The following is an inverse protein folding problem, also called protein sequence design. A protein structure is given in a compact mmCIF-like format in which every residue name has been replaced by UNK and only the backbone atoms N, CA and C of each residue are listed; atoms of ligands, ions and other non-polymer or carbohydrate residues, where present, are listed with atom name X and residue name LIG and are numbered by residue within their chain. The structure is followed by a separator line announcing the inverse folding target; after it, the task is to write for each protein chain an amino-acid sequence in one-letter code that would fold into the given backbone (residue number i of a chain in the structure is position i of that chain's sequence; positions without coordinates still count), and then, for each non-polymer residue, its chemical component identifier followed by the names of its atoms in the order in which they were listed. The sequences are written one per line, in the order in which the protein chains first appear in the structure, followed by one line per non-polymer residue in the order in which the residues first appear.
data_IF_377641263881
#
_entry.id   IF_377641263881
#
_cell.length_a   1.000
_cell.length_b   1.000
_cell.length_c   1.000
_cell.angle_alpha   90.00
_cell.angle_beta   90.00
_cell.angle_gamma   90.00
#
_symmetry.space_group_name_H-M   'P 1'
#
loop_
_entity.id
_entity.type
_entity.pdbx_description
1 polymer ?
#
# COMPACT_ATOMS: atom_id res chain seq x y z
N UNK A 1 -1.47 69.63 39.57
CA UNK A 1 -1.77 69.77 37.96
C UNK A 1 -1.02 69.09 37.68
N UNK A 2 -1.39 67.67 37.03
CA UNK A 2 -1.37 66.90 36.01
C UNK A 2 -0.43 66.48 35.43
N UNK A 3 -0.09 65.48 34.88
CA UNK A 3 -0.50 64.45 34.77
C UNK A 3 -0.20 63.10 34.76
N UNK A 4 -0.03 61.59 34.83
CA UNK A 4 -0.31 60.69 34.03
C UNK A 4 0.71 59.74 32.85
N UNK A 5 1.52 59.00 33.02
CA UNK A 5 1.03 57.50 33.25
C UNK A 5 1.85 56.48 33.11
N UNK A 6 1.77 55.39 33.66
CA UNK A 6 2.22 54.14 33.15
C UNK A 6 2.10 54.20 31.66
N UNK A 7 2.75 53.21 31.03
CA UNK A 7 2.39 51.94 30.06
C UNK A 7 2.95 50.98 29.59
N UNK A 8 2.95 49.60 29.96
CA UNK A 8 4.01 48.83 29.22
C UNK A 8 3.58 48.04 27.96
N UNK A 9 4.54 47.33 27.26
CA UNK A 9 3.79 46.33 26.21
C UNK A 9 4.05 46.78 25.41
N UNK A 10 4.82 46.02 23.99
CA UNK A 10 4.73 44.47 23.74
C UNK A 10 5.20 44.71 22.60
N UNK A 11 6.47 43.54 22.74
CA UNK A 11 6.90 42.95 21.45
C UNK A 11 6.05 42.76 20.30
N UNK A 12 5.80 43.35 19.45
CA UNK A 12 5.37 42.87 17.70
C UNK A 12 5.28 41.80 17.43
N UNK A 13 4.54 40.80 18.08
CA UNK A 13 4.71 39.68 17.27
C UNK A 13 4.24 39.58 15.88
N UNK A 14 5.34 39.41 15.07
CA UNK A 14 4.98 39.24 13.42
C UNK A 14 3.57 37.90 13.55
N UNK A 15 2.43 38.17 12.57
CA UNK A 15 1.38 37.48 12.20
C UNK A 15 2.55 36.72 11.11
N UNK A 16 3.10 35.34 11.44
CA UNK A 16 2.99 34.99 9.89
C UNK A 16 1.79 34.34 9.29
N UNK A 17 1.61 34.11 8.23
CA UNK A 17 1.41 33.68 7.32
C UNK A 17 -0.14 32.49 8.07
N UNK A 18 0.68 31.53 7.96
CA UNK A 18 0.42 30.12 9.05
C UNK A 18 -0.70 30.65 9.65
N UNK A 19 -0.81 31.93 10.88
CA UNK A 19 -1.83 31.90 11.79
C UNK A 19 -2.81 32.87 10.82
N UNK A 20 -2.67 33.70 10.00
CA UNK A 20 -3.76 34.41 8.89
C UNK A 20 -4.68 33.28 8.73
N UNK A 21 -4.28 32.18 7.70
CA UNK A 21 -4.95 31.26 7.54
C UNK A 21 -5.75 30.28 8.27
N UNK A 22 -5.25 30.12 9.86
CA UNK A 22 -6.15 29.73 10.90
C UNK A 22 -6.74 30.57 11.60
N UNK A 23 -6.82 32.12 11.18
CA UNK A 23 -7.65 32.77 12.14
C UNK A 23 -8.77 33.73 11.25
N UNK A 24 -8.88 33.53 9.42
CA UNK A 24 -9.80 33.80 8.70
C UNK A 24 -10.07 32.77 8.41
N UNK A 25 -10.49 31.04 9.00
CA UNK A 25 -11.28 30.23 8.59
C UNK A 25 -12.42 29.90 9.14
N UNK A 26 -12.63 30.81 10.44
CA UNK A 26 -13.85 30.26 11.36
C UNK A 26 -14.66 30.00 10.32
N UNK A 27 -15.54 30.67 9.37
CA UNK A 27 -17.09 30.84 8.66
C UNK A 27 -16.61 30.24 7.26
N UNK A 28 -15.27 29.75 6.63
CA UNK A 28 -15.55 29.03 5.69
C UNK A 28 -14.96 27.11 6.04
N UNK A 29 -14.63 27.02 7.63
CA UNK A 29 -14.56 25.90 8.20
C UNK A 29 -15.74 25.22 8.82
N UNK A 30 -16.79 26.51 8.73
CA UNK A 30 -17.96 25.73 9.22
C UNK A 30 -18.51 25.07 8.30
N UNK A 31 -18.44 25.71 6.97
CA UNK A 31 -19.38 24.68 5.49
C UNK A 31 -18.71 23.62 5.01
N UNK A 32 -17.72 24.36 4.74
CA UNK A 32 -16.23 22.54 4.32
C UNK A 32 -16.22 21.98 5.15
N UNK A 33 -16.27 22.54 6.93
CA UNK A 33 -15.62 21.15 7.97
C UNK A 33 -17.17 19.86 8.18
N UNK A 34 -18.43 21.21 7.95
CA UNK A 34 -19.75 20.43 7.53
C UNK A 34 -19.54 19.19 6.65
N UNK A 35 -19.21 19.38 5.33
CA UNK A 35 -19.13 18.96 4.41
C UNK A 35 -17.78 17.55 4.25
N UNK A 36 -16.85 18.27 4.87
CA UNK A 36 -15.92 17.47 5.35
C UNK A 36 -15.99 16.33 6.04
N UNK A 37 -16.77 16.91 7.45
CA UNK A 37 -17.39 15.20 8.15
C UNK A 37 -18.85 14.60 7.22
N UNK A 38 -18.80 15.02 6.54
CA UNK A 38 -20.32 14.47 5.95
C UNK A 38 -19.74 13.23 4.92
N UNK A 39 -18.63 13.66 3.68
CA UNK A 39 -18.04 12.77 3.18
C UNK A 39 -17.27 11.37 4.14
N UNK A 40 -16.94 12.12 5.23
CA UNK A 40 -16.03 11.28 6.30
C UNK A 40 -17.25 10.30 6.64
N UNK A 41 -18.27 10.77 6.85
CA UNK A 41 -19.43 9.85 7.64
C UNK A 41 -20.36 9.15 6.61
N UNK A 42 -20.63 9.39 5.37
CA UNK A 42 -21.32 8.54 4.27
C UNK A 42 -20.35 8.35 2.90
N UNK A 43 -19.28 9.09 2.88
CA UNK A 43 -18.25 8.72 2.37
C UNK A 43 -17.43 7.08 2.63
N UNK A 44 -18.11 6.23 3.90
CA UNK A 44 -17.31 5.19 4.48
C UNK A 44 -18.34 4.39 4.30
N UNK A 45 -19.65 4.38 3.19
CA UNK A 45 -20.62 3.41 3.03
C UNK A 45 -21.25 3.16 4.15
N UNK A 46 -21.90 4.08 5.32
CA UNK A 46 -22.87 3.58 6.43
C UNK A 46 -24.04 3.68 5.84
N UNK A 47 -24.57 3.64 4.67
CA UNK A 47 -26.35 3.62 3.84
C UNK A 47 -26.08 2.78 2.73
N UNK A 48 -24.83 1.77 2.53
CA UNK A 48 -25.50 0.55 1.74
C UNK A 48 -25.44 0.31 0.50
N UNK A 49 -25.15 1.54 0.05
CA UNK A 49 -25.18 2.06 -1.62
C UNK A 49 -24.22 2.09 -2.59
N UNK A 50 -23.96 0.46 -2.89
CA UNK A 50 -22.87 0.17 -3.67
C UNK A 50 -22.27 -1.15 -3.52
N UNK A 51 -21.76 -2.22 -4.59
CA UNK A 51 -20.81 -3.34 -4.69
C UNK A 51 -19.61 -2.92 -3.75
N UNK A 52 -19.73 -4.01 -2.33
CA UNK A 52 -18.45 -3.81 -1.49
C UNK A 52 -17.41 -4.98 -2.30
N UNK A 53 -16.01 -4.97 -1.40
CA UNK A 53 -15.41 -6.10 -2.28
C UNK A 53 -15.84 -7.39 -1.98
N UNK A 54 -16.72 -7.73 -1.20
CA UNK A 54 -17.36 -9.07 -1.60
C UNK A 54 -17.84 -9.17 -2.64
N UNK A 55 -18.83 -8.32 -2.89
CA UNK A 55 -19.83 -8.63 -3.69
C UNK A 55 -19.21 -8.03 -5.53
N UNK A 56 -17.99 -7.52 -5.72
CA UNK A 56 -17.40 -7.30 -6.39
C UNK A 56 -16.56 -8.43 -7.60
N UNK A 57 -16.75 -8.35 -8.96
CA UNK A 57 -15.84 -8.98 -9.43
C UNK A 57 -14.64 -8.34 -9.65
N UNK A 58 -13.56 -8.68 -8.03
CA UNK A 58 -12.00 -8.59 -8.27
C UNK A 58 -11.35 -9.02 -8.99
N UNK A 59 -11.43 -10.20 -9.72
CA UNK A 59 -10.84 -11.26 -10.28
C UNK A 59 -10.27 -10.10 -11.38
N UNK A 60 -11.07 -9.57 -12.33
CA UNK A 60 -11.06 -9.19 -13.48
C UNK A 60 -10.16 -7.56 -13.20
N UNK A 61 -10.64 -6.77 -12.15
CA UNK A 61 -10.06 -5.63 -11.40
C UNK A 61 -8.16 -6.03 -11.03
N UNK A 62 -8.00 -6.83 -10.39
CA UNK A 62 -6.73 -7.62 -10.29
C UNK A 62 -6.01 -7.90 -11.30
N UNK A 63 -6.80 -8.53 -12.23
CA UNK A 63 -6.38 -9.00 -13.76
C UNK A 63 -5.75 -7.90 -15.29
N UNK A 64 -6.50 -6.72 -14.60
CA UNK A 64 -6.48 -5.77 -15.60
C UNK A 64 -5.14 -4.98 -15.79
N UNK A 65 -4.27 -5.25 -14.88
CA UNK A 65 -2.77 -4.53 -14.68
C UNK A 65 -1.45 -5.38 -14.45
N UNK A 66 -2.33 -6.72 -13.98
CA UNK A 66 -1.50 -7.87 -13.78
C UNK A 66 0.12 -8.19 -14.91
N UNK A 67 0.75 -7.49 -15.15
CA UNK A 67 2.28 -7.67 -16.42
C UNK A 67 2.74 -7.97 -15.35
N UNK A 68 3.56 -9.17 -15.03
CA UNK A 68 4.67 -9.72 -14.59
C UNK A 68 5.62 -9.42 -14.98
N UNK A 69 6.95 -8.59 -14.68
CA UNK A 69 7.95 -8.10 -15.20
C UNK A 69 9.23 -8.68 -14.47
N UNK A 70 10.68 -9.71 -14.68
CA UNK A 70 11.41 -10.10 -13.41
C UNK A 70 12.48 -9.51 -14.10
N UNK A 71 13.62 -9.56 -13.79
CA UNK A 71 15.02 -9.13 -13.52
C UNK A 71 15.77 -9.48 -12.47
N UNK A 72 16.49 -10.59 -12.28
CA UNK A 72 17.47 -10.75 -10.96
C UNK A 72 18.48 -11.42 -11.60
N UNK A 73 19.39 -11.53 -10.85
CA UNK A 73 20.85 -12.16 -10.67
C UNK A 73 20.80 -13.31 -9.55
N UNK A 74 20.64 -14.75 -10.34
CA UNK A 74 20.96 -15.81 -9.95
C UNK A 74 21.56 -16.49 -9.93
N UNK A 75 22.71 -16.84 -8.92
CA UNK A 75 24.11 -16.97 -8.83
C UNK A 75 25.05 -16.54 -9.22
N UNK A 76 24.70 -14.92 -9.40
CA UNK A 76 25.35 -14.24 -10.87
C UNK A 76 25.00 -14.25 -12.12
N UNK A 77 24.14 -15.10 -12.64
CA UNK A 77 23.70 -14.93 -13.95
C UNK A 77 22.52 -14.16 -13.84
N UNK A 78 22.69 -13.64 -14.81
CA UNK A 78 21.05 -12.58 -15.24
C UNK A 78 19.33 -13.23 -15.62
N UNK A 79 18.98 -13.34 -15.21
CA UNK A 79 17.76 -13.66 -15.87
C UNK A 79 16.52 -12.77 -15.95
N UNK A 80 15.89 -13.03 -17.22
CA UNK A 80 14.60 -11.90 -17.65
C UNK A 80 13.49 -12.50 -17.82
N UNK A 81 12.72 -11.85 -17.65
CA UNK A 81 11.25 -12.11 -19.02
C UNK A 81 11.23 -11.13 -19.95
N UNK A 82 10.86 -11.69 -20.79
CA UNK A 82 11.37 -11.09 -22.29
C UNK A 82 9.91 -11.62 -23.30
N UNK A 83 9.58 -10.41 -23.58
CA UNK A 83 8.28 -11.12 -24.67
C UNK A 83 7.80 -12.08 -24.52
N UNK A 84 7.83 -12.97 -25.44
CA UNK A 84 6.96 -15.04 -25.06
C UNK A 84 8.14 -15.73 -24.39
N UNK A 85 8.87 -15.37 -23.57
CA UNK A 85 10.03 -15.96 -22.79
C UNK A 85 11.19 -15.52 -21.70
N UNK A 86 11.77 -16.44 -21.48
CA UNK A 86 12.87 -15.73 -20.16
C UNK A 86 14.30 -16.12 -21.05
N UNK A 87 14.80 -14.66 -20.78
CA UNK A 87 16.19 -14.86 -21.13
C UNK A 87 17.48 -14.90 -19.92
N UNK A 88 18.02 -15.69 -20.54
CA UNK A 88 19.39 -15.87 -19.30
C UNK A 88 20.47 -15.48 -20.32
N UNK A 89 21.36 -14.53 -19.30
CA UNK A 89 22.35 -13.87 -19.20
C UNK A 89 22.62 -13.12 -20.54
N UNK A 90 21.57 -12.97 -21.31
CA UNK A 90 21.56 -12.40 -22.58
C UNK A 90 21.94 -13.40 -23.89
N UNK A 91 22.20 -14.51 -23.59
CA UNK A 91 22.77 -14.95 -25.05
C UNK A 91 21.17 -16.29 -25.03
N UNK A 92 20.98 -17.13 -24.03
CA UNK A 92 20.13 -18.20 -24.15
C UNK A 92 18.78 -17.64 -24.13
N UNK A 93 17.81 -17.88 -24.85
CA UNK A 93 16.56 -17.62 -24.63
C UNK A 93 15.51 -19.18 -24.97
N UNK A 94 14.50 -19.04 -23.84
CA UNK A 94 13.59 -20.29 -23.70
C UNK A 94 12.07 -19.47 -23.95
N UNK A 95 11.82 -20.02 -24.29
CA UNK A 95 10.27 -19.70 -25.00
C UNK A 95 9.24 -21.04 -24.26
N UNK A 96 8.02 -19.93 -23.73
CA UNK A 96 7.01 -20.34 -23.02
C UNK A 96 6.23 -21.70 -23.64
N UNK A 97 6.70 -21.85 -25.25
CA UNK A 97 6.49 -23.02 -26.22
C UNK A 97 7.66 -24.01 -26.09
N UNK A 98 8.50 -24.00 -25.38
CA UNK A 98 9.57 -25.15 -25.07
C UNK A 98 9.38 -26.02 -24.01
N UNK A 99 10.00 -27.13 -24.07
CA UNK A 99 10.28 -29.03 -22.98
C UNK A 99 10.07 -28.38 -21.87
N UNK A 100 9.40 -28.84 -21.06
CA UNK A 100 9.91 -28.34 -19.40
C UNK A 100 10.85 -28.90 -19.20
N UNK A 101 11.66 -30.10 -19.57
CA UNK A 101 12.51 -30.71 -19.58
C UNK A 101 14.06 -30.33 -19.61
N UNK A 102 14.06 -29.26 -20.79
CA UNK A 102 14.90 -28.61 -21.20
C UNK A 102 15.16 -27.51 -20.36
N UNK A 103 14.50 -26.61 -19.85
CA UNK A 103 14.29 -26.00 -18.64
C UNK A 103 14.94 -26.49 -16.98
N UNK A 104 14.69 -27.62 -17.33
CA UNK A 104 14.99 -28.39 -15.87
C UNK A 104 16.24 -29.05 -15.96
N UNK A 105 16.36 -29.13 -17.86
CA UNK A 105 18.39 -29.18 -17.76
C UNK A 105 18.95 -28.09 -17.04
N UNK A 106 18.65 -27.13 -18.06
CA UNK A 106 19.23 -25.52 -18.01
C UNK A 106 19.45 -25.15 -16.37
N UNK A 107 18.23 -25.11 -15.85
CA UNK A 107 18.26 -25.16 -14.28
C UNK A 107 19.16 -25.55 -13.85
N UNK A 108 19.40 -27.16 -13.77
CA UNK A 108 20.24 -27.73 -13.28
C UNK A 108 21.57 -27.66 -13.21
N UNK A 109 22.06 -27.37 -14.67
CA UNK A 109 23.56 -27.01 -14.93
C UNK A 109 23.74 -25.77 -14.19
N UNK A 110 23.20 -24.56 -14.65
CA UNK A 110 23.27 -23.44 -14.06
C UNK A 110 23.50 -23.37 -11.91
N UNK A 111 22.93 -24.40 -11.41
CA UNK A 111 22.12 -24.78 -10.61
C UNK A 111 22.04 -23.39 -9.65
N UNK A 112 21.05 -23.54 -10.34
CA UNK A 112 19.60 -22.50 -9.96
C UNK A 112 18.79 -23.20 -8.72
N UNK A 113 18.88 -24.62 -8.71
CA UNK A 113 18.07 -25.07 -7.46
C UNK A 113 16.76 -25.15 -7.98
N UNK A 114 16.14 -25.40 -8.83
CA UNK A 114 14.54 -25.20 -9.50
C UNK A 114 14.35 -23.69 -9.67
N UNK A 115 14.69 -22.26 -9.46
CA UNK A 115 14.24 -21.37 -9.50
C UNK A 115 13.69 -20.99 -10.85
N UNK A 116 14.78 -21.21 -12.01
CA UNK A 116 14.32 -20.83 -13.68
C UNK A 116 13.15 -21.47 -13.79
N UNK A 117 12.97 -23.04 -13.46
CA UNK A 117 11.85 -24.00 -13.66
C UNK A 117 10.59 -23.31 -13.56
N UNK A 118 10.78 -22.78 -12.14
CA UNK A 118 9.31 -22.69 -10.74
C UNK A 118 9.32 -20.94 -11.69
N UNK A 119 10.09 -20.53 -12.19
CA UNK A 119 9.36 -19.07 -12.55
C UNK A 119 9.19 -19.20 -14.03
N UNK A 120 9.89 -20.54 -15.16
CA UNK A 120 8.95 -21.17 -16.34
C UNK A 120 7.67 -21.49 -16.44
N UNK A 121 7.53 -21.99 -15.29
CA UNK A 121 6.10 -22.76 -15.34
C UNK A 121 5.23 -21.83 -14.94
N UNK A 122 5.43 -21.26 -13.77
CA UNK A 122 3.90 -19.79 -13.64
C UNK A 122 4.16 -18.56 -14.01
N UNK A 123 4.91 -18.40 -14.86
CA UNK A 123 5.01 -17.25 -15.85
C UNK A 123 3.99 -17.41 -17.05
N UNK A 124 4.49 -18.77 -17.50
CA UNK A 124 3.84 -19.48 -18.78
C UNK A 124 2.27 -19.09 -18.41
N UNK A 125 2.06 -20.19 -16.76
CA UNK A 125 0.60 -20.17 -16.54
C UNK A 125 -0.18 -18.67 -16.63
N UNK A 126 0.67 -17.47 -16.01
CA UNK A 126 0.42 -16.20 -15.97
C UNK A 126 -0.01 -16.03 -17.36
N UNK A 127 0.71 -15.75 -18.11
CA UNK A 127 0.39 -15.80 -19.80
C UNK A 127 -0.30 -16.19 -20.32
N UNK A 128 -0.64 -17.37 -20.13
CA UNK A 128 -2.20 -18.53 -20.42
C UNK A 128 -3.63 -17.88 -19.88
N UNK A 129 -3.19 -17.05 -18.75
CA UNK A 129 -4.78 -17.32 -18.13
C UNK A 129 -5.24 -18.34 -17.12
N UNK A 130 -4.19 -18.92 -17.05
CA UNK A 130 -4.28 -20.37 -16.33
C UNK A 130 -3.97 -20.29 -14.71
N UNK A 131 -4.69 -19.23 -14.24
CA UNK A 131 -4.53 -19.01 -13.09
C UNK A 131 -5.74 -18.98 -12.06
N UNK A 132 -6.45 -19.09 -11.00
CA UNK A 132 -6.81 -17.81 -10.36
C UNK A 132 -6.91 -17.24 -9.06
N UNK A 133 -7.25 -15.82 -9.13
CA UNK A 133 -7.90 -15.45 -8.07
C UNK A 133 -8.56 -16.00 -6.57
N UNK A 134 -7.86 -16.21 -5.16
CA UNK A 134 -9.08 -16.57 -4.17
C UNK A 134 -9.00 -15.19 -3.29
N UNK A 135 -9.87 -14.71 -3.12
CA UNK A 135 -10.62 -13.57 -2.26
C UNK A 135 -10.53 -13.78 -0.76
N UNK A 136 -9.80 -13.03 0.36
CA UNK A 136 -10.28 -13.29 1.70
C UNK A 136 -9.75 -11.85 2.64
N UNK A 137 -10.78 -12.35 3.74
CA UNK A 137 -9.84 -12.00 4.65
C UNK A 137 -8.86 -11.84 5.16
N UNK A 138 -8.11 -11.04 5.75
CA UNK A 138 -6.70 -10.85 5.79
C UNK A 138 -6.06 -12.14 6.89
N UNK A 139 -6.79 -12.33 8.08
CA UNK A 139 -6.30 -13.90 8.76
C UNK A 139 -6.24 -15.09 7.63
N UNK A 140 -7.72 -15.12 7.18
CA UNK A 140 -7.98 -16.25 5.94
C UNK A 140 -6.79 -15.94 4.99
N UNK A 141 -6.44 -14.73 4.18
CA UNK A 141 -5.35 -14.94 3.31
C UNK A 141 -4.38 -15.67 3.99
N UNK A 142 -3.95 -15.15 5.06
CA UNK A 142 -1.93 -15.66 5.56
C UNK A 142 -2.49 -17.12 5.86
N UNK A 143 -4.05 -17.98 6.44
CA UNK A 143 -4.18 -19.49 6.27
C UNK A 143 -3.82 -20.13 5.85
N UNK A 144 -4.40 -19.45 4.37
CA UNK A 144 -4.50 -19.93 3.31
C UNK A 144 -3.16 -20.22 2.31
N UNK A 145 -2.36 -19.41 2.45
CA UNK A 145 -0.55 -18.99 2.23
C UNK A 145 -0.15 -21.02 2.23
N UNK A 146 -0.68 -21.19 3.62
CA UNK A 146 -0.11 -22.33 4.28
C UNK A 146 -0.52 -23.55 3.76
N UNK A 147 -1.81 -23.28 2.85
CA UNK A 147 -2.20 -25.05 2.45
C UNK A 147 -1.46 -25.23 0.50
N UNK A 148 -0.62 -24.54 0.28
CA UNK A 148 0.21 -24.63 -0.91
C UNK A 148 1.86 -24.50 -1.15
N UNK A 149 2.49 -25.06 -2.31
CA UNK A 149 3.49 -24.90 -2.61
C UNK A 149 3.75 -23.59 -2.90
N UNK A 150 4.55 -22.29 -1.94
CA UNK A 150 4.72 -20.98 -2.19
C UNK A 150 5.50 -21.04 -3.34
N UNK A 151 5.46 -19.93 -4.54
CA UNK A 151 5.77 -19.35 -5.61
C UNK A 151 6.69 -18.29 -5.43
N UNK A 152 7.65 -17.85 -5.04
CA UNK A 152 8.60 -16.53 -4.38
C UNK A 152 8.85 -16.20 -5.73
N UNK A 153 9.07 -16.75 -6.77
CA UNK A 153 10.06 -16.43 -8.35
C UNK A 153 8.68 -15.82 -8.89
N UNK A 154 7.70 -16.27 -9.12
CA UNK A 154 6.41 -15.62 -9.77
C UNK A 154 5.99 -14.10 -9.03
N UNK A 155 5.68 -14.14 -7.50
CA UNK A 155 5.94 -12.67 -6.59
C UNK A 155 6.94 -11.86 -6.90
N UNK A 156 8.23 -12.55 -7.02
CA UNK A 156 8.85 -11.22 -7.14
C UNK A 156 8.72 -11.19 -8.70
N UNK A 157 8.37 -11.48 -9.99
CA UNK A 157 8.05 -11.10 -10.58
C UNK A 157 6.48 -10.30 -10.98
N UNK A 158 5.60 -10.49 -10.23
CA UNK A 158 4.47 -10.05 -10.23
C UNK A 158 5.16 -8.20 -9.29
N UNK A 159 5.64 -8.04 -8.44
CA UNK A 159 6.30 -6.89 -7.75
C UNK A 159 7.25 -6.04 -8.51
N UNK A 160 7.85 -6.23 -9.97
CA UNK A 160 7.88 -5.64 -10.85
C UNK A 160 9.63 -5.51 -10.12
N UNK A 161 9.35 -3.68 -10.36
CA UNK A 161 10.57 -3.06 -9.48
C UNK A 161 10.35 -2.06 -8.11
N UNK A 162 9.51 -3.01 -7.42
CA UNK A 162 9.55 -2.38 -6.21
C UNK A 162 10.39 -2.99 -4.89
N UNK A 163 11.14 -3.83 -5.46
CA UNK A 163 11.51 -4.43 -5.02
C UNK A 163 12.87 -3.82 -3.16
N UNK A 164 12.88 -3.74 -2.60
CA UNK A 164 13.85 -3.29 -1.41
C UNK A 164 14.37 -1.46 -2.01
N UNK A 165 13.26 -1.22 -1.77
CA UNK A 165 13.30 0.42 -1.79
C UNK A 165 13.32 1.19 -0.29
N UNK A 166 13.48 0.45 0.78
CA UNK A 166 13.76 0.29 2.53
C UNK A 166 14.64 0.11 3.23
N UNK A 167 15.57 0.25 4.12
CA UNK A 167 16.20 -0.82 4.49
C UNK A 167 15.13 -2.00 5.21
N UNK A 168 15.57 -3.08 5.61
CA UNK A 168 14.31 -3.87 6.46
C UNK A 168 14.77 -3.38 7.93
N UNK A 169 16.29 -2.86 7.94
CA UNK A 169 16.66 -2.47 9.09
C UNK A 169 15.39 -0.99 9.85
N UNK A 170 14.75 -0.38 9.28
CA UNK A 170 14.35 0.78 9.37
C UNK A 170 12.66 0.26 9.80
N UNK A 171 11.78 -0.89 9.00
CA UNK A 171 11.00 -1.16 8.70
C UNK A 171 10.83 -1.96 9.91
N UNK A 172 11.83 -2.94 10.62
CA UNK A 172 11.44 -3.57 12.14
C UNK A 172 11.81 -3.04 13.22
N UNK A 173 12.37 -1.40 12.94
CA UNK A 173 12.07 -0.44 13.97
C UNK A 173 10.69 -0.02 14.13
N UNK A 174 10.31 0.31 12.98
CA UNK A 174 8.70 1.01 12.78
C UNK A 174 7.70 0.03 13.28
N UNK A 175 8.07 -1.39 12.63
CA UNK A 175 6.78 -1.99 13.12
C UNK A 175 7.20 -3.00 13.97
N UNK A 176 7.71 -3.14 14.38
CA UNK A 176 8.49 -3.62 16.15
C UNK A 176 8.61 -5.23 15.79
N UNK A 177 9.11 -5.47 14.22
CA UNK A 177 8.82 -7.27 14.02
C UNK A 177 9.82 -7.33 13.27
N UNK A 178 10.36 -8.68 12.81
CA UNK A 178 10.87 -9.03 11.85
C UNK A 178 10.58 -8.68 10.49
N UNK A 179 11.19 -8.20 9.16
CA UNK A 179 10.54 -7.57 8.15
C UNK A 179 10.19 -9.08 7.39
N UNK A 180 10.80 -10.29 7.96
CA UNK A 180 10.87 -11.25 7.03
C UNK A 180 9.28 -12.71 7.24
N UNK A 181 8.73 -11.73 8.04
CA UNK A 181 7.28 -12.43 8.45
C UNK A 181 6.21 -11.39 8.35
N UNK A 182 5.30 -11.42 6.84
CA UNK A 182 4.19 -10.25 6.35
C UNK A 182 3.23 -9.99 7.58
N UNK A 183 3.02 -11.24 7.73
CA UNK A 183 1.56 -11.46 8.39
C UNK A 183 2.10 -10.52 10.01
N UNK A 184 3.20 -10.55 10.38
CA UNK A 184 3.56 -9.79 11.63
C UNK A 184 3.93 -8.12 11.24
N UNK A 185 4.24 -8.45 9.88
CA UNK A 185 4.08 -6.88 9.98
C UNK A 185 3.11 -6.16 9.27
N UNK A 186 2.26 -6.35 8.90
CA UNK A 186 0.67 -5.94 8.43
C UNK A 186 0.20 -5.54 10.31
N UNK A 187 0.12 -6.37 11.00
CA UNK A 187 -0.18 -5.98 11.93
C UNK A 187 0.80 -5.00 13.10
N UNK A 188 2.17 -5.40 12.51
CA UNK A 188 3.09 -4.27 13.40
C UNK A 188 2.47 -2.76 12.91
N UNK A 189 2.87 -2.86 11.55
CA UNK A 189 2.69 -1.34 10.77
C UNK A 189 1.01 -0.43 11.62
N UNK A 190 0.31 -1.35 11.95
CA UNK A 190 -0.76 -0.71 12.68
C UNK A 190 0.00 0.22 14.37
N UNK A 191 0.69 -0.42 15.19
CA UNK A 191 1.37 0.30 15.47
C UNK A 191 2.37 1.31 15.55
N UNK A 192 3.36 0.61 14.93
CA UNK A 192 4.13 2.15 14.06
C UNK A 192 3.14 3.12 13.25
N UNK A 193 2.30 2.76 12.54
CA UNK A 193 1.65 4.11 12.49
C UNK A 193 1.04 5.30 13.34
N UNK A 194 0.37 4.64 14.15
CA UNK A 194 -0.03 4.95 15.26
C UNK A 194 0.69 5.80 16.22
N UNK A 195 1.82 5.29 16.65
CA UNK A 195 3.08 6.03 17.30
C UNK A 195 3.50 6.38 16.81
N UNK A 196 3.64 7.02 15.14
CA UNK A 196 4.58 8.01 14.23
C UNK A 196 3.69 8.71 13.83
N UNK A 197 2.40 8.99 13.48
CA UNK A 197 2.04 9.15 12.50
C UNK A 197 0.45 9.60 13.42
N UNK A 198 -0.14 10.75 12.08
CA UNK A 198 -1.64 11.18 12.59
C UNK A 198 -2.40 11.53 11.21
N UNK A 199 -3.44 11.85 11.19
CA UNK A 199 -4.50 11.96 10.01
C UNK A 199 -4.27 13.51 9.55
N UNK A 200 -3.78 13.74 8.19
CA UNK A 200 -3.40 15.13 8.05
C UNK A 200 -4.35 15.96 7.83
N UNK A 201 -5.70 16.39 9.12
CA UNK A 201 -6.64 17.00 8.68
C UNK A 201 -6.32 17.99 7.93
N UNK A 202 -5.20 19.04 8.21
CA UNK A 202 -4.94 20.01 7.57
C UNK A 202 -4.61 20.26 5.89
N UNK A 203 -3.68 19.12 5.78
CA UNK A 203 -4.13 19.41 4.29
C UNK A 203 -5.43 18.35 3.98
N UNK A 204 -5.83 17.79 4.45
CA UNK A 204 -7.70 17.24 3.81
C UNK A 204 -8.72 17.91 3.73
N UNK A 205 -8.56 19.42 4.50
CA UNK A 205 -9.59 20.79 4.69
C UNK A 205 -8.70 21.34 3.25
N UNK A 206 -7.83 21.22 3.42
CA UNK A 206 -6.57 22.25 1.92
C UNK A 206 -7.28 20.99 1.03
N UNK A 207 -7.35 20.46 0.64
CA UNK A 207 -7.60 19.48 -0.80
C UNK A 207 -9.20 19.67 -0.73
N UNK A 208 -9.87 19.66 0.27
CA UNK A 208 -11.57 20.07 0.21
C UNK A 208 -12.00 21.52 -0.35
N UNK A 209 -11.34 22.46 -0.21
CA UNK A 209 -11.47 23.21 -0.29
C UNK A 209 -10.66 23.58 -1.91
N UNK A 210 -9.60 23.22 -2.24
CA UNK A 210 -9.22 23.06 -3.97
C UNK A 210 -10.16 22.17 -4.55
N UNK A 211 -10.78 21.48 -4.28
CA UNK A 211 -11.30 20.57 -5.02
C UNK A 211 -12.51 20.92 -5.49
N UNK A 212 -13.42 22.18 -4.09
CA UNK A 212 -15.21 22.09 -4.38
C UNK A 212 -14.73 23.90 -4.32
N UNK A 213 -14.27 24.43 -4.12
CA UNK A 213 -14.42 26.12 -3.71
C UNK A 213 -13.71 26.31 -4.83
N UNK A 214 -12.45 25.82 -5.07
CA UNK A 214 -11.83 27.28 -5.95
C UNK A 214 -10.87 25.71 -7.56
N UNK A 215 -12.12 24.73 -7.42
CA UNK A 215 -12.29 23.83 -8.54
C UNK A 215 -10.60 23.38 -9.71
N UNK A 216 -9.41 23.66 -8.54
CA UNK A 216 -8.34 23.10 -8.89
C UNK A 216 -7.50 24.12 -9.28
N UNK A 217 -7.73 25.26 -8.89
CA UNK A 217 -6.86 26.13 -9.82
C UNK A 217 -6.04 26.70 -9.34
N UNK A 218 -5.15 26.07 -7.75
CA UNK A 218 -3.96 25.92 -7.36
C UNK A 218 -3.98 24.66 -6.55
N UNK A 219 -2.43 24.24 -6.34
CA UNK A 219 -2.14 22.75 -5.26
C UNK A 219 -1.98 24.00 -4.05
N UNK A 220 -3.29 23.65 -3.21
CA UNK A 220 -3.47 24.24 -1.61
C UNK A 220 -2.81 22.81 -0.21
N UNK A 221 -2.36 21.44 -1.13
CA UNK A 221 -1.97 20.58 -0.46
C UNK A 221 -0.41 20.43 -0.32
N UNK A 222 0.24 21.15 -1.22
CA UNK A 222 1.18 21.42 -1.21
C UNK A 222 2.30 21.87 0.06
N UNK A 223 1.73 23.00 0.47
CA UNK A 223 1.83 23.79 2.11
C UNK A 223 1.80 22.99 3.16
N UNK A 224 1.03 21.97 3.24
CA UNK A 224 1.50 20.71 4.18
C UNK A 224 2.13 19.53 4.32
N UNK A 225 2.32 19.31 2.98
CA UNK A 225 3.47 17.92 2.60
C UNK A 225 4.33 18.53 3.53
N UNK A 226 4.67 17.16 4.23
CA UNK A 226 6.08 16.78 5.46
C UNK A 226 6.66 15.10 4.77
N UNK A 227 7.68 15.09 4.89
CA UNK A 227 8.70 14.02 4.54
C UNK A 227 8.22 13.25 5.35
N UNK A 228 7.82 11.90 4.87
CA UNK A 228 7.30 10.49 5.13
C UNK A 228 7.60 9.48 4.81
N UNK A 229 8.73 9.23 4.54
CA UNK A 229 10.34 8.49 4.69
C UNK A 229 9.99 7.66 5.98
N UNK A 230 10.36 6.41 6.20
CA UNK A 230 10.69 5.65 7.46
C UNK A 230 11.63 6.36 8.25
N UNK A 231 12.63 6.62 7.78
CA UNK A 231 13.46 7.55 8.45
C UNK A 231 13.18 8.81 9.65
N UNK A 232 12.20 9.48 8.44
CA UNK A 232 11.48 10.63 8.73
C UNK A 232 10.49 10.51 9.43
N UNK A 233 9.71 9.20 9.69
CA UNK A 233 8.49 9.47 10.38
C UNK A 233 8.90 8.84 11.91
N UNK A 234 9.98 7.86 11.85
CA UNK A 234 10.98 7.36 13.06
C UNK A 234 11.40 8.97 13.92
N UNK A 235 12.07 9.75 13.37
CA UNK A 235 12.74 10.72 14.25
C UNK A 235 11.46 12.15 13.96
N UNK A 236 10.02 12.08 13.83
CA UNK A 236 9.47 13.47 13.99
C UNK A 236 8.20 12.87 15.41
N UNK A 237 8.31 14.01 15.90
CA UNK A 237 7.37 14.08 17.09
C UNK A 237 6.07 13.80 16.18
N UNK A 238 5.57 13.02 15.78
CA UNK A 238 4.35 12.82 15.05
C UNK A 238 4.27 13.55 13.98
N UNK A 239 4.54 12.65 12.44
CA UNK A 239 4.12 13.11 11.07
C UNK A 239 2.85 13.05 10.46
N UNK A 240 2.08 13.97 9.89
CA UNK A 240 0.64 13.90 9.00
C UNK A 240 0.76 13.29 8.10
N UNK A 241 -0.18 12.42 7.84
CA UNK A 241 0.06 11.66 6.70
C UNK A 241 -1.38 11.43 6.29
N UNK A 242 -1.61 10.95 4.84
CA UNK A 242 -2.65 10.73 4.28
C UNK A 242 -2.95 9.25 3.98
N UNK A 243 -4.21 8.95 3.01
CA UNK A 243 -4.24 7.40 3.05
C UNK A 243 -3.33 7.15 1.66
N UNK A 244 -3.28 7.64 0.68
CA UNK A 244 -2.16 7.04 -0.15
C UNK A 244 -0.66 7.31 0.08
N UNK A 245 -0.33 7.58 1.27
CA UNK A 245 1.07 7.73 1.65
C UNK A 245 1.26 6.41 2.76
N UNK A 246 -0.28 6.03 3.11
CA UNK A 246 0.13 4.82 3.93
C UNK A 246 0.26 3.71 3.33
N UNK A 247 -0.40 3.71 2.22
CA UNK A 247 -0.39 2.69 1.45
C UNK A 247 0.69 2.33 0.55
N UNK A 248 1.90 3.46 0.37
CA UNK A 248 3.04 3.82 -0.45
C UNK A 248 4.18 3.13 1.01
N UNK A 249 3.86 3.43 2.07
CA UNK A 249 4.83 2.94 3.15
C UNK A 249 4.67 1.82 3.47
N UNK A 250 3.34 0.90 3.44
CA UNK A 250 2.70 -0.15 4.01
C UNK A 250 3.81 -1.32 2.50
N UNK A 251 3.55 -0.29 1.35
CA UNK A 251 4.17 -1.88 0.23
C UNK A 251 5.45 -1.37 0.27
N UNK A 252 6.68 -0.16 1.00
CA UNK A 252 7.71 -0.33 0.97
C UNK A 252 7.92 -1.51 1.84
N UNK A 253 7.50 -1.54 2.85
CA UNK A 253 7.57 -1.95 4.40
C UNK A 253 7.63 -3.71 4.04
N UNK A 254 6.43 -4.36 3.07
CA UNK A 254 6.36 -5.43 2.84
C UNK A 254 7.19 -5.93 1.81
N UNK A 255 7.50 -5.25 1.33
CA UNK A 255 8.56 -5.25 -0.09
C UNK A 255 10.30 -5.15 0.45
N UNK A 256 10.31 -4.92 1.45
CA UNK A 256 11.66 -4.81 2.18
C UNK A 256 12.63 -5.75 2.13
N UNK A 257 11.71 -6.74 1.96
CA UNK A 257 11.96 -8.78 1.79
C UNK A 257 11.91 -9.23 1.18
N UNK A 258 13.25 -9.44 0.12
CA UNK A 258 12.80 -10.80 -1.11
C UNK A 258 11.72 -11.55 -1.11
N UNK A 259 11.02 -11.77 -1.83
CA UNK A 259 10.01 -13.17 -1.57
C UNK A 259 10.35 -14.63 -1.34
N UNK A 260 11.97 -14.89 -1.80
CA UNK A 260 12.18 -15.98 -1.17
C UNK A 260 12.70 -15.84 0.21
N UNK A 261 12.61 -14.91 1.05
CA UNK A 261 13.48 -14.65 2.38
C UNK A 261 12.03 -14.27 2.76
N UNK A 262 11.48 -14.24 2.71
CA UNK A 262 9.40 -13.94 3.86
C UNK A 262 9.38 -15.52 3.80
N UNK A 263 8.51 -15.57 5.05
CA UNK A 263 8.17 -16.74 5.50
C UNK A 263 6.89 -16.87 5.00
N UNK A 264 5.73 -15.94 4.11
CA UNK A 264 4.57 -15.77 3.13
C UNK A 264 5.19 -14.85 1.99
N UNK A 265 5.47 -15.49 0.84
CA UNK A 265 5.89 -14.69 -0.12
C UNK A 265 4.78 -14.08 -0.56
N UNK A 266 4.43 -12.77 -0.75
CA UNK A 266 3.76 -11.49 -0.80
C UNK A 266 4.00 -10.54 -1.70
N UNK A 267 3.48 -9.97 -2.90
CA UNK A 267 3.11 -9.18 -3.59
C UNK A 267 2.35 -7.88 -2.74
N UNK A 268 2.28 -6.64 -2.95
CA UNK A 268 1.67 -5.61 -2.54
C UNK A 268 1.01 -4.50 -3.60
N UNK A 269 -0.37 -4.09 -3.63
CA UNK A 269 -0.51 -3.38 -4.43
C UNK A 269 -1.31 -1.92 -4.15
N UNK A 270 -1.53 -1.19 -4.83
CA UNK A 270 -2.10 0.51 -4.60
C UNK A 270 -3.24 0.11 -5.07
N UNK A 271 -4.40 0.24 -4.11
CA UNK A 271 -5.73 0.48 -4.80
C UNK A 271 -6.79 1.43 -4.43
N UNK A 272 -7.45 2.09 -5.50
CA UNK A 272 -8.01 2.68 -5.33
C UNK A 272 -9.54 2.78 -5.00
N UNK A 273 -9.92 3.49 -4.11
CA UNK A 273 -11.74 3.62 -4.25
C UNK A 273 -11.93 5.25 -4.42
N UNK A 274 -12.36 4.96 -5.90
CA UNK A 274 -12.66 6.59 -6.64
C UNK A 274 -14.01 6.90 -5.70
N UNK A 275 -15.00 6.82 -5.29
CA UNK A 275 -15.91 6.94 -4.62
C UNK A 275 -15.55 7.76 -3.56
N UNK A 276 -14.43 7.64 -2.87
CA UNK A 276 -14.02 8.27 -1.56
C UNK A 276 -13.00 8.99 -1.43
N UNK A 277 -12.19 8.36 -3.21
CA UNK A 277 -11.21 9.34 -2.90
C UNK A 277 -10.22 8.59 -2.03
N UNK A 278 -9.91 7.68 -1.76
CA UNK A 278 -9.48 6.83 -0.56
C UNK A 278 -8.15 6.01 -1.36
N UNK A 279 -7.57 5.62 -0.36
CA UNK A 279 -6.40 4.56 -1.26
C UNK A 279 -6.37 3.46 -0.12
N UNK A 280 -6.03 2.12 0.00
CA UNK A 280 -5.87 1.25 0.75
C UNK A 280 -4.91 0.09 -0.14
N UNK A 281 -4.03 -0.86 0.36
CA UNK A 281 -3.19 -1.64 0.01
C UNK A 281 -3.54 -3.32 -0.09
N UNK A 282 -3.54 -2.97 -1.32
CA UNK A 282 -4.00 -5.16 -1.73
C UNK A 282 -2.41 -6.11 -1.51
N UNK A 283 -2.99 -6.85 -0.47
CA UNK A 283 -1.71 -8.06 -0.63
C UNK A 283 -2.37 -9.15 -1.71
N UNK A 284 -1.03 -9.57 -1.80
CA UNK A 284 -1.09 -10.94 -3.27
C UNK A 284 -0.28 -12.00 -2.95
N UNK A 285 -0.50 -13.23 -2.40
CA UNK A 285 0.34 -14.21 -2.71
C UNK A 285 0.32 -15.32 -4.05
N UNK A 286 1.45 -16.01 -4.10
CA UNK A 286 1.29 -17.40 -4.91
C UNK A 286 1.49 -18.58 -4.82
N UNK A 287 0.79 -19.48 -4.39
CA UNK A 287 0.94 -20.91 -3.84
C UNK A 287 0.72 -21.82 -5.58
N UNK A 288 0.72 -23.33 -6.10
CA UNK A 288 0.25 -24.41 -5.91
C UNK A 288 0.08 -25.25 -5.47
N UNK A 289 -1.64 -25.33 -5.88
CA UNK A 289 -2.55 -26.66 -5.07
C UNK A 289 -3.19 -27.14 -6.03
N UNK A 290 -3.08 -29.06 -6.00
CA UNK A 290 -3.03 -29.18 -7.08
C UNK A 290 -2.68 -29.39 -8.87
N UNK A 291 -1.12 -29.18 -8.83
CA UNK A 291 -0.43 -28.48 -10.26
C UNK A 291 -1.25 -27.01 -10.46
N UNK A 292 -2.22 -26.49 -9.95
CA UNK A 292 -2.91 -25.27 -10.63
C UNK A 292 -2.56 -24.60 -9.77
N UNK A 293 -2.11 -22.81 -10.28
CA UNK A 293 -1.54 -21.70 -9.64
C UNK A 293 -2.37 -20.60 -8.97
N UNK A 294 -2.65 -20.33 -8.20
CA UNK A 294 -3.39 -20.30 -7.29
C UNK A 294 -3.16 -18.88 -6.57
N UNK A 295 -3.85 -17.46 -7.04
CA UNK A 295 -3.38 -15.78 -6.10
C UNK A 295 -4.33 -15.88 -4.91
N UNK A 296 -3.68 -16.33 -3.61
CA UNK A 296 -4.71 -15.57 -2.96
C UNK A 296 -4.28 -14.56 -2.61
N UNK A 297 -5.53 -13.09 -2.03
CA UNK A 297 -5.65 -12.01 -2.17
C UNK A 297 -6.04 -11.57 -1.02
N UNK A 298 -5.85 -10.52 -0.45
CA UNK A 298 -6.82 -9.38 0.42
C UNK A 298 -6.01 -8.17 0.59
N UNK A 299 -6.61 -7.42 1.32
CA UNK A 299 -6.98 -6.25 1.35
C UNK A 299 -6.63 -5.80 3.33
N UNK A 300 -5.44 -4.13 2.96
CA UNK A 300 -5.74 -3.73 4.43
C UNK A 300 -6.22 -2.34 4.16
N UNK A 301 -6.30 -1.43 5.09
CA UNK A 301 -6.36 0.00 5.31
C UNK A 301 -5.69 0.65 6.81
N UNK A 302 -4.75 1.32 6.60
CA UNK A 302 -4.32 1.81 8.15
C UNK A 302 -5.15 3.16 8.28
N UNK A 303 -5.74 3.84 7.81
CA UNK A 303 -6.24 5.29 7.74
C UNK A 303 -6.97 5.07 8.99
N UNK A 304 -7.81 3.99 9.73
CA UNK A 304 -8.14 3.92 11.29
C UNK A 304 -7.25 4.49 12.14
N UNK A 305 -5.72 3.51 11.77
CA UNK A 305 -4.92 3.88 12.24
C UNK A 305 -4.85 5.16 12.70
N UNK A 306 -4.64 6.34 12.15
CA UNK A 306 -4.38 7.20 12.10
C UNK A 306 -5.40 8.13 12.88
N UNK A 307 -6.65 7.83 12.47
CA UNK A 307 -7.64 8.67 13.53
C UNK A 307 -8.36 8.05 14.13
N UNK A 308 -7.48 7.81 14.69
CA UNK A 308 -8.38 7.30 16.38
C UNK A 308 -7.64 8.45 17.44
N UNK A 309 -6.75 8.89 17.30
CA UNK A 309 -6.18 9.61 18.42
C UNK A 309 -6.91 11.31 18.47
N UNK A 310 -7.37 11.59 17.42
CA UNK A 310 -7.70 13.00 16.82
C UNK A 310 -8.97 13.11 16.79
N UNK A 311 -10.03 12.14 16.85
CA UNK A 311 -11.43 11.93 17.21
C UNK A 311 -12.33 11.07 18.19
N UNK A 312 -11.62 10.59 19.19
CA UNK A 312 -11.64 9.87 20.56
C UNK A 312 -13.43 8.61 19.90
N UNK A 313 -12.93 8.30 18.65
CA UNK A 313 -14.57 7.85 18.67
C UNK A 313 -13.98 6.28 18.41
N UNK A 314 -14.01 5.78 19.42
CA UNK A 314 -13.71 4.17 19.30
C UNK A 314 -14.90 3.20 18.85
N UNK A 315 -16.07 3.87 19.06
CA UNK A 315 -17.50 3.14 19.43
C UNK A 315 -17.78 3.12 18.41
N UNK A 316 -17.43 3.95 16.60
CA UNK A 316 -17.95 3.97 15.76
C UNK A 316 -17.29 3.72 14.41
N UNK A 317 -16.03 4.15 14.45
CA UNK A 317 -14.87 3.86 13.46
C UNK A 317 -13.93 2.57 13.57
N UNK A 318 -14.59 1.72 13.96
CA UNK A 318 -13.58 0.18 14.04
C UNK A 318 -12.03 0.89 14.73
N UNK A 319 -11.56 -0.64 15.13
CA UNK A 319 -10.19 -0.54 15.90
C UNK A 319 -9.14 -1.07 15.33
N UNK A 320 -8.75 -0.55 14.40
CA UNK A 320 -7.36 -1.52 13.55
C UNK A 320 -7.44 -1.28 12.12
N UNK A 321 -7.37 -2.74 11.40
CA UNK A 321 -6.65 -3.24 10.27
C UNK A 321 -7.98 -3.37 9.39
N UNK A 322 -8.57 -2.58 8.90
CA UNK A 322 -10.11 -3.21 8.46
C UNK A 322 -10.45 -2.92 6.74
N UNK A 323 -9.60 -2.92 5.36
CA UNK A 323 -10.46 -2.47 4.12
C UNK A 323 -11.12 -3.79 3.79
N UNK A 324 -11.61 -5.21 4.01
CA UNK A 324 -12.14 -6.24 3.78
C UNK A 324 -13.03 -6.25 4.11
N UNK A 325 -14.03 -5.45 4.11
CA UNK A 325 -15.19 -5.01 4.61
C UNK A 325 -16.12 -4.74 3.95
N UNK A 326 -17.68 -4.37 4.11
CA UNK A 326 -18.87 -3.95 3.67
C UNK A 326 -18.36 -2.40 2.96
N UNK A 327 -17.18 -1.32 3.59
CA UNK A 327 -17.58 -0.04 2.82
C UNK A 327 -16.71 0.26 1.78
N UNK A 328 -15.48 -0.96 1.59
CA UNK A 328 -14.56 -0.59 0.50
C UNK A 328 -14.88 -0.62 -0.62
N UNK A 329 -14.62 -0.21 -1.86
CA UNK A 329 -14.65 -0.82 -3.10
C UNK A 329 -13.34 -0.43 -3.94
N UNK A 330 -12.68 -1.42 -4.54
CA UNK A 330 -11.31 -1.63 -5.39
C UNK A 330 -12.30 -0.89 -6.84
N UNK A 331 -12.10 0.22 -7.13
CA UNK A 331 -12.33 0.79 -8.46
C UNK A 331 -11.03 0.62 -9.38
N UNK A 332 -9.66 0.69 -9.04
CA UNK A 332 -8.18 0.33 -9.69
C UNK A 332 -6.97 -0.55 -8.83
N UNK A 333 -6.64 -1.40 -9.42
CA UNK A 333 -5.07 -1.99 -8.77
C UNK A 333 -4.18 -1.49 -9.48
N UNK A 334 -3.08 -1.30 -8.86
CA UNK A 334 -1.75 -0.67 -9.75
C UNK A 334 -0.60 -1.64 -8.91
N UNK A 335 0.31 -2.87 -9.67
CA UNK A 335 1.03 -3.47 -9.04
C UNK A 335 2.68 -2.99 -9.44
#
# INVERSE_FOLDING_TARGET
MNDSGDDGGGKAGGVTRRRVLLGGGASVATVGGAKALYNTVLGYGRFGMGTNLEEQDLAALAAERLVPTYEESIGGTRVRLAGDGIVVDGETTLSFDDDPADVEELDSRLGFGGRLRELFADAAAVRAGTYAFEFHDPPAFFDRMDDGEPRPEVVTAIRTNWDRTVDPGLVGRFAGVDPSDPAAVVEGLVGGFREHTHYDVPRYLAGSIEDNVILGAADLRQYFEDAVEFEALLESDGTGIFCWELVYRSIEALHAVSPARQAAPIAACYVIDRRHKHAFTGLLGAIRVDDGLRFPMTFVDYTHTTMYDDFRLTGVLGEGLDAYNDRHRASEIYW
#
